data_IF_678900494864
#
_entry.id   IF_678900494864
#
_cell.length_a   1.000
_cell.length_b   1.000
_cell.length_c   1.000
_cell.angle_alpha   90.00
_cell.angle_beta   90.00
_cell.angle_gamma   90.00
#
_symmetry.space_group_name_H-M   'P 1'
#
loop_
_entity.id
_entity.type
_entity.pdbx_description
1 polymer ?
#
# COMPACT_ATOMS: atom_id res chain seq x y z
N UNK A 1 -19.18 31.03 -7.89
CA UNK A 1 -17.81 30.48 -7.93
C UNK A 1 -16.37 30.59 -6.31
N UNK A 2 -17.36 29.65 -5.51
CA UNK A 2 -16.78 29.86 -4.01
C UNK A 2 -17.02 28.66 -3.01
N UNK A 3 -17.26 27.47 -3.78
CA UNK A 3 -17.53 25.84 -2.60
C UNK A 3 -16.18 25.00 -3.31
N UNK A 4 -14.87 25.58 -3.34
CA UNK A 4 -13.98 24.53 -3.68
C UNK A 4 -12.54 24.59 -2.58
N UNK A 5 -13.11 25.00 -1.87
CA UNK A 5 -12.23 25.23 0.01
C UNK A 5 -12.07 23.82 1.26
N UNK A 6 -13.40 22.94 1.02
CA UNK A 6 -13.97 22.29 2.14
C UNK A 6 -13.58 20.83 1.79
N UNK A 7 -13.22 20.37 0.37
CA UNK A 7 -14.11 19.47 -0.31
C UNK A 7 -12.99 17.96 -0.24
N UNK A 8 -11.93 17.94 0.07
CA UNK A 8 -10.72 17.21 0.20
C UNK A 8 -11.19 15.49 1.26
N UNK A 9 -11.82 16.44 2.71
CA UNK A 9 -12.22 15.20 3.66
C UNK A 9 -13.41 14.52 3.36
N UNK A 10 -14.32 15.41 3.10
CA UNK A 10 -15.49 15.19 2.45
C UNK A 10 -16.04 13.74 1.38
N UNK A 11 -14.68 14.05 0.63
CA UNK A 11 -14.73 13.25 -0.50
C UNK A 11 -13.89 11.81 -0.38
N UNK A 12 -13.30 12.19 0.54
CA UNK A 12 -11.78 10.98 1.50
C UNK A 12 -13.35 9.89 2.69
N UNK A 13 -13.59 10.40 3.23
CA UNK A 13 -14.40 9.57 3.99
C UNK A 13 -15.88 9.24 3.49
N UNK A 14 -16.03 9.50 2.23
CA UNK A 14 -17.44 9.12 1.06
C UNK A 14 -16.32 8.00 0.44
N UNK A 15 -15.54 7.90 -0.40
CA UNK A 15 -14.68 7.43 -0.44
C UNK A 15 -14.27 5.99 0.32
N UNK A 16 -13.81 5.91 1.06
CA UNK A 16 -13.88 5.17 2.13
C UNK A 16 -15.46 4.21 2.68
N UNK A 17 -16.38 5.34 2.73
CA UNK A 17 -17.34 4.23 2.75
C UNK A 17 -17.84 3.80 1.68
N UNK A 18 -17.78 4.00 0.64
CA UNK A 18 -17.93 3.22 -0.49
C UNK A 18 -17.49 2.57 -0.79
N UNK A 19 -15.55 2.29 -0.58
CA UNK A 19 -14.90 1.09 -1.01
C UNK A 19 -15.43 -0.08 0.12
N UNK A 20 -15.29 0.60 1.74
CA UNK A 20 -16.15 -0.52 2.42
C UNK A 20 -17.26 -1.09 2.36
N UNK A 21 -18.22 -0.18 1.69
CA UNK A 21 -19.50 -0.92 0.81
C UNK A 21 -19.64 -1.96 0.07
N UNK A 22 -18.43 -1.21 -1.08
CA UNK A 22 -17.89 -2.62 -2.14
C UNK A 22 -17.70 -3.64 -1.83
N UNK A 23 -16.51 -3.62 -1.03
CA UNK A 23 -15.45 -4.59 -0.86
C UNK A 23 -16.14 -5.68 0.00
N UNK A 24 -17.09 -4.96 1.12
CA UNK A 24 -17.99 -6.10 1.74
C UNK A 24 -19.14 -7.54 0.41
N UNK A 25 -19.26 -6.65 -0.63
CA UNK A 25 -20.14 -7.21 -1.47
C UNK A 25 -19.39 -8.28 -2.84
N UNK A 26 -18.33 -7.74 -3.18
CA UNK A 26 -17.32 -7.81 -3.97
C UNK A 26 -16.67 -9.22 -3.55
N UNK A 27 -15.93 -10.01 -4.51
CA UNK A 27 -15.43 -11.36 -4.57
C UNK A 27 -13.85 -10.52 -4.09
N UNK A 28 -13.04 -11.17 -2.89
CA UNK A 28 -11.91 -10.51 -2.15
C UNK A 28 -10.95 -10.62 -3.27
N UNK A 29 -11.06 -11.36 -4.52
CA UNK A 29 -9.98 -11.16 -5.69
C UNK A 29 -9.99 -10.07 -6.47
N UNK A 30 -11.45 -9.30 -6.31
CA UNK A 30 -11.57 -8.24 -7.52
C UNK A 30 -11.27 -6.72 -6.48
N UNK A 31 -11.57 -7.47 -5.46
CA UNK A 31 -11.10 -6.22 -4.05
C UNK A 31 -9.30 -5.32 -4.37
N UNK A 32 -8.86 -7.14 -4.28
CA UNK A 32 -7.02 -6.98 -4.61
C UNK A 32 -7.05 -6.61 -5.61
N UNK A 33 -7.24 -6.83 -6.84
CA UNK A 33 -7.38 -6.81 -8.21
C UNK A 33 -7.53 -4.81 -8.18
N UNK A 34 -8.59 -4.29 -7.68
CA UNK A 34 -8.81 -3.17 -7.94
C UNK A 34 -8.22 -2.19 -6.99
N UNK A 35 -7.82 -2.34 -5.83
CA UNK A 35 -6.53 -1.93 -5.04
C UNK A 35 -5.24 -2.22 -5.43
N UNK A 36 -4.79 -3.02 -6.39
CA UNK A 36 -3.52 -3.27 -7.40
C UNK A 36 -3.77 -2.50 -8.40
N UNK A 37 -4.75 -2.47 -8.95
CA UNK A 37 -4.63 -1.17 -9.88
C UNK A 37 -4.78 0.23 -9.80
N UNK A 38 -5.24 0.52 -8.63
CA UNK A 38 -5.06 1.66 -8.19
C UNK A 38 -3.38 2.25 -8.09
N UNK A 39 -2.97 1.44 -7.29
CA UNK A 39 -1.64 1.31 -6.88
C UNK A 39 -0.52 1.81 -7.85
N UNK A 40 -0.87 0.92 -9.04
CA UNK A 40 -0.26 0.92 -10.39
C UNK A 40 -0.79 2.14 -11.22
N UNK A 41 -1.59 3.00 -11.05
CA UNK A 41 -2.01 3.54 -12.34
C UNK A 41 -1.43 4.96 -12.13
N UNK A 42 -1.64 6.09 -13.34
CA UNK A 42 -0.94 6.81 -13.22
C UNK A 42 -1.30 8.23 -13.02
N UNK A 43 -2.60 7.82 -12.42
CA UNK A 43 -3.61 8.79 -11.55
C UNK A 43 -2.79 8.61 -10.14
N UNK A 44 -2.57 7.76 -9.63
CA UNK A 44 -2.00 7.91 -8.19
C UNK A 44 -0.65 8.54 -8.00
N UNK A 45 -0.35 8.46 -7.08
CA UNK A 45 1.52 9.14 -6.77
C UNK A 45 2.09 7.49 -7.21
N UNK A 46 3.30 7.70 -7.44
CA UNK A 46 4.04 6.47 -7.16
C UNK A 46 4.01 5.43 -6.25
N UNK A 47 4.02 4.44 -6.33
CA UNK A 47 4.33 3.78 -5.11
C UNK A 47 5.26 3.94 -4.01
N UNK A 48 6.69 4.08 -4.68
CA UNK A 48 6.87 4.41 -3.20
C UNK A 48 7.19 6.05 -2.76
N UNK A 49 6.10 6.28 -2.88
CA UNK A 49 5.74 7.96 -3.11
C UNK A 49 4.40 7.67 -1.81
N UNK A 50 3.44 6.68 -2.06
CA UNK A 50 2.28 6.47 -1.22
C UNK A 50 3.04 5.37 -0.02
N UNK A 51 3.89 4.72 -0.25
CA UNK A 51 4.64 4.09 0.75
C UNK A 51 4.93 5.16 2.01
N UNK A 52 5.89 6.09 1.58
CA UNK A 52 6.34 6.99 2.50
C UNK A 52 5.60 7.92 2.60
N UNK A 53 4.56 8.26 2.46
CA UNK A 53 3.75 8.96 3.19
C UNK A 53 2.95 8.55 3.85
N UNK A 54 2.21 7.46 4.07
CA UNK A 54 1.66 6.39 4.31
C UNK A 54 2.48 5.87 6.11
N UNK A 55 3.95 5.54 5.90
CA UNK A 55 4.30 5.13 6.64
C UNK A 55 4.89 6.99 7.69
N UNK A 56 4.70 8.10 6.82
CA UNK A 56 5.14 8.93 7.66
C UNK A 56 4.06 9.30 8.73
N UNK A 57 2.71 8.91 8.18
CA UNK A 57 1.89 9.29 9.01
C UNK A 57 1.48 7.95 9.69
N UNK A 58 1.69 6.57 9.69
CA UNK A 58 1.49 5.79 10.73
C UNK A 58 2.41 5.72 11.76
N UNK A 59 1.86 4.79 12.82
CA UNK A 59 2.28 4.91 14.43
C UNK A 59 3.34 3.75 13.77
N UNK A 60 3.84 3.09 15.02
CA UNK A 60 5.27 2.62 14.98
C UNK A 60 5.00 0.96 15.02
N UNK A 61 3.83 0.70 15.13
CA UNK A 61 3.40 -0.83 15.07
C UNK A 61 2.48 -1.18 13.51
N UNK A 62 2.49 -0.04 12.68
CA UNK A 62 1.72 -0.05 11.77
C UNK A 62 3.22 0.13 10.82
N UNK A 63 3.87 1.03 10.88
CA UNK A 63 5.33 1.03 10.34
C UNK A 63 5.75 -0.12 9.93
N UNK A 64 6.44 -0.68 11.46
CA UNK A 64 6.55 -2.34 11.35
C UNK A 64 5.93 -3.06 10.48
N UNK A 65 4.50 -2.99 10.43
CA UNK A 65 3.74 -4.05 9.84
C UNK A 65 3.53 -3.81 8.25
N UNK A 66 3.67 -2.70 7.78
CA UNK A 66 3.65 -1.95 6.16
C UNK A 66 5.25 -2.47 5.92
N UNK A 67 6.75 -2.24 6.77
CA UNK A 67 7.60 -3.04 6.27
C UNK A 67 7.87 -4.43 6.50
N UNK A 68 7.67 -5.15 7.30
CA UNK A 68 7.15 -6.68 7.38
C UNK A 68 7.05 -7.29 6.30
N UNK A 69 5.36 -6.21 5.76
CA UNK A 69 4.72 -6.80 4.38
C UNK A 69 5.34 -6.75 3.18
N UNK A 70 6.48 -5.68 3.23
CA UNK A 70 7.16 -5.55 2.31
C UNK A 70 8.36 -6.17 1.93
N UNK A 71 8.89 -7.09 2.81
CA UNK A 71 9.69 -7.88 2.95
C UNK A 71 9.01 -9.39 3.04
N UNK A 72 7.90 -9.16 3.16
CA UNK A 72 7.41 -10.48 3.23
C UNK A 72 6.86 -10.83 1.37
N UNK A 73 6.41 -9.38 1.02
CA UNK A 73 6.17 -9.04 -0.57
C UNK A 73 7.39 -9.38 -1.80
N UNK A 74 8.41 -9.43 -1.30
CA UNK A 74 9.69 -9.97 -1.80
C UNK A 74 10.24 -11.59 -1.91
N UNK A 75 9.34 -12.05 -0.85
CA UNK A 75 9.96 -13.53 -0.79
C UNK A 75 11.14 -13.54 -0.18
N UNK A 76 11.59 -15.24 -0.08
CA UNK A 76 12.81 -15.42 0.44
C UNK A 76 14.02 -15.16 -0.74
N UNK A 77 13.62 -15.77 -1.80
CA UNK A 77 14.43 -15.42 -2.98
C UNK A 77 15.04 -14.14 -3.37
N UNK A 78 14.20 -13.03 -3.25
CA UNK A 78 14.77 -11.79 -3.62
C UNK A 78 15.35 -10.58 -2.31
N UNK A 79 14.67 -11.30 -1.04
CA UNK A 79 15.19 -10.80 0.35
C UNK A 79 17.44 -11.56 0.12
N UNK A 80 17.50 -12.69 -0.38
CA UNK A 80 19.13 -13.45 -0.58
C UNK A 80 19.61 -12.22 -1.87
N UNK A 81 19.00 -11.32 -2.35
CA UNK A 81 19.96 -11.00 -3.33
C UNK A 81 19.81 -9.22 -2.49
N UNK A 82 18.82 -9.08 -2.06
CA UNK A 82 19.19 -7.71 -1.27
C UNK A 82 19.35 -7.35 -0.13
N UNK A 83 19.58 -8.79 0.56
CA UNK A 83 20.75 -8.55 2.60
C UNK A 83 22.02 -7.97 2.27
N UNK A 84 22.43 -8.03 1.07
CA UNK A 84 23.71 -7.28 0.66
C UNK A 84 23.43 -5.85 0.63
N UNK A 85 22.64 -5.03 0.64
CA UNK A 85 22.30 -3.43 1.11
C UNK A 85 21.88 -3.14 2.30
N UNK A 86 21.28 -1.84 2.18
CA UNK A 86 20.69 -0.82 3.30
C UNK A 86 19.45 -1.97 3.80
N UNK A 87 18.77 -2.66 3.43
CA UNK A 87 17.72 -3.66 3.71
C UNK A 87 18.49 -4.92 4.81
N UNK A 88 20.00 -5.21 4.85
CA UNK A 88 20.51 -5.69 5.27
C UNK A 88 21.07 -5.82 6.75
N UNK A 89 21.17 -4.18 6.77
CA UNK A 89 21.67 -3.64 7.94
C UNK A 89 20.28 -3.01 9.04
N UNK A 90 19.22 -3.09 8.02
CA UNK A 90 17.50 -3.21 9.18
C UNK A 90 17.48 -4.48 9.74
N UNK A 91 17.63 -5.75 9.03
CA UNK A 91 17.30 -6.83 8.84
C UNK A 91 18.41 -7.52 9.48
N UNK A 92 19.13 -6.90 10.02
CA UNK A 92 20.48 -7.45 10.41
C UNK A 92 20.81 -8.22 11.95
N UNK A 93 19.73 -8.30 12.44
CA UNK A 93 19.42 -9.58 13.74
C UNK A 93 19.26 -10.78 13.34
N UNK A 94 18.97 -11.70 12.15
CA UNK A 94 18.47 -12.65 11.81
C UNK A 94 17.14 -13.24 11.86
N UNK A 95 16.21 -11.81 12.05
CA UNK A 95 14.76 -12.27 12.16
C UNK A 95 14.51 -11.43 10.88
N UNK A 96 13.98 -12.38 9.95
CA UNK A 96 13.03 -11.44 9.04
C UNK A 96 11.87 -10.67 8.88
N UNK A 97 11.77 -9.96 10.51
CA UNK A 97 11.13 -8.99 10.76
C UNK A 97 11.34 -7.65 11.14
N UNK A 98 11.07 -6.67 11.06
CA UNK A 98 11.23 -5.37 11.61
C UNK A 98 10.43 -5.55 12.65
N UNK A 99 10.78 -4.54 13.57
CA UNK A 99 9.84 -4.49 15.27
C UNK A 99 9.59 -3.08 14.79
N UNK A 100 8.35 -2.70 15.92
CA UNK A 100 7.96 -1.23 16.18
C UNK A 100 8.71 -0.42 16.68
N UNK A 101 10.03 -0.46 17.38
CA UNK A 101 11.15 0.33 17.28
C UNK A 101 12.21 0.70 16.25
N UNK A 102 12.35 -0.44 15.36
CA UNK A 102 13.39 -0.57 14.32
C UNK A 102 12.23 0.33 13.84
N UNK A 103 11.27 0.31 13.27
CA UNK A 103 10.31 0.93 12.42
C UNK A 103 10.42 2.48 12.90
N UNK A 104 10.22 2.64 14.09
CA UNK A 104 10.47 4.25 14.63
C UNK A 104 11.75 4.80 14.58
N UNK A 105 12.92 4.31 13.86
CA UNK A 105 14.30 4.66 13.54
C UNK A 105 13.95 4.77 11.65
N UNK A 106 13.50 4.14 11.16
CA UNK A 106 13.12 4.37 9.89
C UNK A 106 12.52 5.22 9.63
N UNK A 107 13.49 5.96 8.57
CA UNK A 107 12.67 7.40 7.60
C UNK A 107 12.11 6.72 6.70
N UNK A 108 10.59 7.80 6.42
CA UNK A 108 10.15 7.74 5.25
C UNK A 108 10.54 7.64 4.05
N UNK A 109 11.75 8.93 3.84
CA UNK A 109 12.55 8.67 3.22
C UNK A 109 13.18 7.59 2.32
N UNK A 110 13.79 6.63 3.48
CA UNK A 110 14.29 4.91 3.64
C UNK A 110 13.39 4.47 2.87
N UNK A 111 12.26 4.39 3.28
CA UNK A 111 10.94 3.53 2.71
C UNK A 111 10.85 3.95 1.36
N UNK A 112 10.97 4.63 0.64
CA UNK A 112 10.34 5.32 -0.42
C UNK A 112 11.41 4.74 -1.22
N UNK A 113 12.92 4.42 -0.77
CA UNK A 113 14.23 4.10 -1.43
C UNK A 113 13.85 2.31 -1.66
N UNK A 114 13.46 1.69 -0.64
CA UNK A 114 13.09 0.23 -0.43
C UNK A 114 11.69 -0.13 -1.26
N UNK A 115 10.92 0.45 -1.31
CA UNK A 115 9.76 0.24 -2.26
C UNK A 115 10.08 0.96 -3.54
N UNK A 116 10.86 1.71 -3.87
CA UNK A 116 11.32 2.13 -5.50
C UNK A 116 12.08 0.66 -5.68
N UNK A 117 13.63 0.47 -4.61
CA UNK A 117 13.90 -0.80 -5.02
C UNK A 117 12.91 -2.47 -5.06
N UNK A 118 12.27 -2.65 -4.09
CA UNK A 118 11.08 -3.49 -3.96
C UNK A 118 10.47 -3.42 -5.92
N UNK A 119 9.94 -2.51 -6.03
CA UNK A 119 9.08 -2.34 -7.34
C UNK A 119 9.93 -2.56 -8.39
N UNK A 120 11.06 -2.21 -8.55
CA UNK A 120 12.22 -2.24 -9.66
C UNK A 120 12.73 -3.83 -9.60
N UNK A 121 13.19 -4.58 -8.94
CA UNK A 121 13.29 -5.78 -8.84
C UNK A 121 12.11 -6.71 -9.07
N UNK A 122 10.98 -6.49 -8.87
CA UNK A 122 9.71 -6.75 -8.48
C UNK A 122 8.61 -6.51 -8.68
N UNK A 123 8.12 -6.27 -10.05
CA UNK A 123 6.90 -5.37 -10.39
C UNK A 123 5.85 -5.98 -9.59
N UNK A 124 5.57 -7.45 -9.34
CA UNK A 124 4.50 -8.13 -8.36
C UNK A 124 4.77 -7.82 -6.84
N UNK A 125 5.89 -6.65 -6.30
CA UNK A 125 5.50 -6.07 -5.19
C UNK A 125 4.21 -5.85 -4.66
N UNK A 126 3.91 -4.73 -5.88
CA UNK A 126 2.86 -4.15 -5.54
C UNK A 126 1.28 -5.14 -5.79
N UNK A 127 1.14 -5.87 -6.51
CA UNK A 127 -0.02 -7.11 -6.45
C UNK A 127 0.19 -7.51 -5.30
N UNK A 128 1.24 -7.87 -4.85
CA UNK A 128 1.17 -8.71 -3.43
C UNK A 128 0.67 -7.30 -2.23
N UNK A 129 0.97 -6.61 -2.50
CA UNK A 129 0.92 -4.91 -1.28
C UNK A 129 -0.79 -5.24 -1.73
N UNK A 130 -1.57 -4.98 -2.81
CA UNK A 130 -2.75 -4.83 -2.98
C UNK A 130 -3.84 -5.72 -2.52
N UNK A 131 -2.72 -7.24 -2.18
CA UNK A 131 -3.59 -7.92 -1.83
C UNK A 131 -3.56 -8.16 0.15
N UNK A 132 -2.28 -7.50 0.05
CA UNK A 132 -2.05 -7.29 1.71
C UNK A 132 -3.12 -5.89 2.14
N UNK A 133 -3.17 -4.96 1.26
CA UNK A 133 -4.29 -3.64 1.82
C UNK A 133 -5.78 -4.14 1.60
N UNK A 134 -5.91 -4.96 0.69
CA UNK A 134 -7.57 -5.77 0.73
C UNK A 134 -7.49 -6.57 1.86
N UNK A 135 -6.88 -6.93 2.76
CA UNK A 135 -7.30 -7.35 3.86
C UNK A 135 -6.96 -6.77 4.88
N UNK A 136 -6.62 -5.81 4.80
CA UNK A 136 -6.30 -4.51 5.89
C UNK A 136 -6.72 -3.34 5.65
N UNK A 137 -8.64 -3.09 5.70
CA UNK A 137 -8.81 -2.04 5.37
C UNK A 137 -8.97 -0.91 5.61
N UNK A 138 -7.70 -0.58 7.45
CA UNK A 138 -7.44 0.36 8.07
C UNK A 138 -6.63 1.31 6.75
N UNK A 139 -5.33 0.05 6.62
CA UNK A 139 -4.27 0.55 5.64
C UNK A 139 -4.67 1.26 4.33
N UNK A 140 -5.87 0.47 3.74
CA UNK A 140 -6.62 0.74 2.25
C UNK A 140 -7.13 2.69 2.42
N UNK A 141 -7.41 2.71 3.91
CA UNK A 141 -8.24 3.92 4.18
C UNK A 141 -7.00 5.09 3.86
N UNK A 142 -5.67 4.31 4.56
CA UNK A 142 -4.38 5.47 4.62
C UNK A 142 -3.89 5.44 3.39
N UNK A 143 -4.64 5.25 2.37
CA UNK A 143 -3.55 5.13 1.00
C UNK A 143 -4.36 6.62 0.28
N UNK A 144 -5.45 6.85 0.98
CA UNK A 144 -5.92 8.29 0.24
C UNK A 144 -7.63 8.23 -0.72
N UNK A 145 -8.08 9.30 -0.16
CA UNK A 145 -9.64 9.27 -1.22
C UNK A 145 -9.06 8.99 -2.70
N UNK A 146 -8.18 9.39 -3.17
CA UNK A 146 -7.80 9.21 -4.78
C UNK A 146 -7.66 7.65 -5.07
N UNK A 147 -6.78 7.27 -4.38
CA UNK A 147 -6.51 5.42 -4.44
C UNK A 147 -7.86 4.79 -4.38
N UNK A 148 -8.76 5.06 -3.43
CA UNK A 148 -10.22 4.23 -3.24
C UNK A 148 -10.85 4.93 -4.35
N UNK A 149 -10.79 5.64 -5.14
CA UNK A 149 -11.92 5.79 -6.04
C UNK A 149 -11.39 5.38 -6.89
N UNK A 150 -9.99 5.17 -7.48
CA UNK A 150 -9.58 4.36 -8.41
C UNK A 150 -9.42 2.74 -8.32
N UNK A 151 -9.89 2.97 -7.33
CA UNK A 151 -9.74 1.15 -7.11
C UNK A 151 -11.51 0.87 -6.71
N UNK A 152 -12.07 1.74 -6.36
CA UNK A 152 -13.54 1.70 -6.72
C UNK A 152 -13.91 1.39 -8.12
N UNK A 153 -13.23 2.25 -9.26
CA UNK A 153 -13.98 2.65 -10.44
C UNK A 153 -13.36 1.30 -11.30
N UNK A 154 -12.31 0.75 -10.34
CA UNK A 154 -11.49 -1.15 -11.24
C UNK A 154 -12.64 -2.04 -10.63
N UNK A 155 -12.73 -2.15 -9.49
CA UNK A 155 -13.73 -3.08 -9.05
C UNK A 155 -15.44 -2.62 -9.61
N UNK A 156 -15.85 -1.94 -9.90
CA UNK A 156 -16.70 -1.77 -10.57
C UNK A 156 -16.57 -2.08 -12.44
N UNK A 157 -15.96 -1.98 -12.56
CA UNK A 157 -15.45 -2.55 -14.31
C UNK A 157 -15.32 -3.90 -14.46
N UNK A 158 -14.96 -4.69 -13.40
CA UNK A 158 -13.98 -5.78 -12.82
C UNK A 158 -15.74 -6.93 -13.27
N UNK A 159 -16.35 -6.14 -11.52
CA UNK A 159 -17.76 -6.96 -11.50
C UNK A 159 -18.77 -6.95 -12.81
N UNK A 160 -18.62 -5.76 -13.62
CA UNK A 160 -19.32 -5.29 -14.73
C UNK A 160 -18.87 -6.71 -15.73
N UNK A 161 -17.74 -7.28 -15.66
CA UNK A 161 -17.20 -7.90 -17.25
C UNK A 161 -17.39 -9.57 -16.71
N UNK A 162 -17.61 -9.52 -15.87
CA UNK A 162 -18.25 -11.49 -14.87
C UNK A 162 -19.62 -11.16 -15.32
N UNK A 163 -20.82 -10.12 -15.48
CA UNK A 163 -22.11 -10.41 -15.56
C UNK A 163 -22.41 -10.54 -17.53
#
# INVERSE_FOLDING_TARGET
>A
MQQYLGGANANHAQAEDDFDRVAQQAPREEVARGVTQALRSDQTPPFPQMAANLFGNSNPDQRAGMLNQLIASLGPQLLSSVAGGALGNILGGGQNRVTPEQASQVSPDQVREIAAHAEQQNPGVVDQMGNFYSQHPTLVKALGGAALAIALGHMAQGMQRNN
#
